data_IF_271984981804
#
_entry.id   IF_271984981804
#
_cell.length_a   1.000
_cell.length_b   1.000
_cell.length_c   1.000
_cell.angle_alpha   90.00
_cell.angle_beta   90.00
_cell.angle_gamma   90.00
#
_symmetry.space_group_name_H-M   'P 1'
#
loop_
_entity.id
_entity.type
_entity.pdbx_description
1 polymer ?
#
# COMPACT_ATOMS: atom_id res chain seq x y z
N UNK A 1 -53.66 12.42 8.04
CA UNK A 1 -52.18 13.37 8.08
C UNK A 1 -50.81 12.47 8.48
N UNK A 2 -51.16 11.72 9.73
CA UNK A 2 -49.98 10.13 10.16
C UNK A 2 -49.72 9.71 9.37
N UNK A 3 -51.05 9.15 8.11
CA UNK A 3 -50.12 8.06 7.01
C UNK A 3 -49.40 8.41 6.18
N UNK A 4 -49.23 9.87 5.93
CA UNK A 4 -48.73 11.00 4.85
C UNK A 4 -46.69 11.15 5.48
N UNK A 5 -46.89 11.27 7.19
CA UNK A 5 -45.58 11.31 7.72
C UNK A 5 -45.18 9.97 7.65
N UNK A 6 -45.62 8.93 7.91
CA UNK A 6 -44.70 7.39 7.82
C UNK A 6 -44.37 6.92 6.32
N UNK A 7 -45.30 7.80 5.06
CA UNK A 7 -44.33 7.56 3.91
C UNK A 7 -43.32 8.24 3.54
N UNK A 8 -43.30 9.31 3.85
CA UNK A 8 -41.86 10.56 3.80
C UNK A 8 -40.85 9.98 4.62
N UNK A 9 -41.22 9.52 5.63
CA UNK A 9 -39.85 8.96 6.56
C UNK A 9 -39.49 7.49 5.60
N UNK A 10 -40.26 6.65 4.63
CA UNK A 10 -39.74 5.75 4.35
C UNK A 10 -39.22 5.88 3.06
N UNK A 11 -39.04 7.14 2.40
CA UNK A 11 -38.62 7.50 1.40
C UNK A 11 -36.87 7.90 1.96
N UNK A 12 -36.97 8.73 2.74
CA UNK A 12 -35.56 9.02 3.51
C UNK A 12 -34.74 8.25 3.54
N UNK A 13 -35.12 7.02 4.26
CA UNK A 13 -34.32 5.73 4.43
C UNK A 13 -33.80 5.12 3.47
N UNK A 14 -34.47 5.17 2.01
CA UNK A 14 -33.68 4.77 0.65
C UNK A 14 -33.12 5.55 0.64
N UNK A 15 -32.88 6.77 0.68
CA UNK A 15 -32.06 7.68 0.14
C UNK A 15 -30.85 7.76 0.71
N UNK A 16 -31.03 7.35 1.99
CA UNK A 16 -29.73 7.24 3.13
C UNK A 16 -28.93 5.92 2.66
N UNK A 17 -29.29 4.77 2.04
CA UNK A 17 -28.35 3.87 1.83
C UNK A 17 -27.86 4.11 0.65
N UNK A 18 -27.65 4.95 -0.58
CA UNK A 18 -26.75 4.70 -1.64
C UNK A 18 -26.19 5.84 -1.67
N UNK A 19 -24.98 6.27 -0.06
CA UNK A 19 -24.00 6.84 0.27
C UNK A 19 -23.41 6.08 0.54
N UNK A 20 -22.80 4.81 -0.29
CA UNK A 20 -21.05 4.27 -0.46
C UNK A 20 -20.15 5.32 -0.36
N UNK A 21 -19.96 5.90 0.93
CA UNK A 21 -18.56 6.75 1.29
C UNK A 21 -17.56 5.57 1.65
N UNK A 22 -17.44 4.04 0.91
CA UNK A 22 -16.66 3.41 0.82
C UNK A 22 -15.56 3.95 1.46
N UNK A 23 -14.92 3.41 2.65
CA UNK A 23 -13.65 3.42 2.91
C UNK A 23 -12.73 3.07 1.76
N UNK A 24 -12.05 3.66 1.15
CA UNK A 24 -11.17 3.60 0.33
C UNK A 24 -10.23 1.96 0.73
N UNK A 25 -10.34 1.40 -0.26
CA UNK A 25 -9.41 0.06 0.33
C UNK A 25 -8.31 0.42 -0.02
N UNK A 26 -7.39 -0.14 1.07
CA UNK A 26 -5.55 0.16 0.99
C UNK A 26 -4.72 -0.34 0.37
N UNK A 27 -4.42 -0.55 -0.83
CA UNK A 27 -3.45 -1.50 -1.60
C UNK A 27 -2.34 -1.06 -0.74
N UNK A 28 -1.82 -1.78 0.28
CA UNK A 28 -0.07 -1.88 0.80
C UNK A 28 0.73 -2.54 -0.19
N UNK A 29 1.67 -1.49 -0.54
CA UNK A 29 3.14 -1.66 -1.29
C UNK A 29 4.30 -2.02 -0.39
N UNK A 30 4.90 -2.81 -0.42
CA UNK A 30 6.41 -3.05 0.45
C UNK A 30 6.92 -2.50 -0.09
N UNK A 31 8.12 -1.22 0.92
CA UNK A 31 9.67 -0.91 -0.22
C UNK A 31 10.84 -1.55 0.97
N UNK A 32 11.74 -1.83 0.51
CA UNK A 32 13.04 -2.12 1.55
C UNK A 32 14.22 -1.50 0.30
N UNK A 33 14.90 -1.42 1.61
CA UNK A 33 17.03 -0.85 0.71
C UNK A 33 17.62 -0.56 1.94
N UNK A 34 18.76 0.23 1.57
CA UNK A 34 19.32 0.12 2.80
C UNK A 34 18.91 1.91 3.12
N UNK A 35 18.50 1.79 4.46
CA UNK A 35 18.33 3.37 5.51
C UNK A 35 19.58 3.22 6.17
N UNK A 36 20.42 2.61 6.81
CA UNK A 36 21.18 3.10 7.64
C UNK A 36 22.45 2.29 6.67
N UNK A 37 23.73 3.16 6.86
CA UNK A 37 24.77 2.53 6.72
C UNK A 37 25.52 3.18 5.29
N UNK A 38 26.55 2.91 4.61
CA UNK A 38 26.97 3.56 3.45
C UNK A 38 26.49 3.96 2.14
N UNK A 39 25.17 3.27 2.41
CA UNK A 39 24.16 3.18 1.25
C UNK A 39 22.81 4.01 1.57
N UNK A 40 23.00 4.99 2.96
CA UNK A 40 21.47 5.02 3.07
C UNK A 40 20.96 6.14 2.55
N UNK A 41 22.23 7.22 1.71
CA UNK A 41 21.39 8.49 0.93
C UNK A 41 20.56 8.17 0.32
N UNK A 42 20.87 6.74 -0.61
CA UNK A 42 20.45 6.40 -1.89
C UNK A 42 18.46 5.82 -1.38
N UNK A 43 18.55 4.93 -0.15
CA UNK A 43 17.38 4.03 -0.20
C UNK A 43 16.41 5.15 0.98
N UNK A 44 17.20 6.64 1.53
CA UNK A 44 16.66 7.44 1.60
C UNK A 44 15.78 8.05 0.83
N UNK A 45 16.59 8.81 -0.37
CA UNK A 45 15.97 9.50 -1.17
C UNK A 45 14.73 8.39 -2.45
N UNK A 46 15.00 7.25 -2.28
CA UNK A 46 14.31 6.26 -2.69
C UNK A 46 12.72 6.06 -2.05
N UNK A 47 12.80 5.60 -1.09
CA UNK A 47 12.04 5.55 -0.33
C UNK A 47 10.74 6.94 0.06
N UNK A 48 11.51 8.27 0.06
CA UNK A 48 11.25 9.40 0.08
C UNK A 48 10.06 9.76 -1.10
N UNK A 49 10.64 9.25 -2.52
CA UNK A 49 9.92 9.53 -3.35
C UNK A 49 8.95 8.69 -3.45
N UNK A 50 9.18 7.53 -3.05
CA UNK A 50 7.39 6.59 -3.18
C UNK A 50 6.29 7.09 -2.57
N UNK A 51 6.86 7.63 -0.93
CA UNK A 51 6.00 8.01 0.17
C UNK A 51 5.28 9.53 -0.81
N UNK A 52 6.29 10.23 -1.33
CA UNK A 52 5.65 11.44 -1.76
C UNK A 52 4.37 11.24 -3.15
N UNK A 53 4.91 10.15 -3.84
CA UNK A 53 3.93 9.83 -5.32
C UNK A 53 2.96 9.68 -4.83
N UNK A 54 2.98 8.52 -3.42
CA UNK A 54 1.82 8.06 -3.01
C UNK A 54 0.97 8.96 -1.94
N UNK A 55 1.34 10.09 -1.62
CA UNK A 55 0.72 11.27 -1.32
C UNK A 55 -0.08 11.57 -2.27
N UNK A 56 0.61 11.73 -3.31
CA UNK A 56 0.11 12.70 -4.46
C UNK A 56 -0.98 12.15 -5.30
N UNK A 57 -1.01 10.56 -5.73
CA UNK A 57 -2.11 10.08 -5.84
C UNK A 57 -2.92 9.67 -4.85
N UNK A 58 -3.16 9.41 -3.62
CA UNK A 58 -4.42 10.09 -2.57
C UNK A 58 -4.69 10.69 -2.42
N UNK A 59 -3.93 12.44 -2.42
CA UNK A 59 -4.80 13.78 -2.64
C UNK A 59 -5.74 13.66 -3.72
N UNK A 60 -5.13 13.00 -4.65
CA UNK A 60 -5.95 13.03 -5.92
C UNK A 60 -7.48 12.06 -6.21
N UNK A 61 -7.53 11.33 -5.00
CA UNK A 61 -8.49 10.46 -4.87
C UNK A 61 -8.08 8.94 -5.15
N UNK A 62 -6.95 8.53 -4.73
CA UNK A 62 -6.31 7.50 -5.16
C UNK A 62 -6.15 6.50 -6.25
N UNK A 63 -6.22 5.52 -6.93
CA UNK A 63 -6.02 4.72 -7.67
C UNK A 63 -7.22 3.88 -8.51
N UNK A 64 -7.54 3.83 -9.73
CA UNK A 64 -8.40 3.22 -10.23
C UNK A 64 -7.96 1.34 -9.96
N UNK A 65 -8.59 1.04 -10.13
CA UNK A 65 -8.17 -0.75 -10.39
C UNK A 65 -9.56 -1.54 -10.23
N UNK A 66 -10.30 -2.28 -11.84
CA UNK A 66 -10.95 -2.20 -11.92
C UNK A 66 -12.44 -1.87 -11.83
N UNK A 67 -12.21 -0.45 -12.08
CA UNK A 67 -13.44 0.15 -11.84
C UNK A 67 -13.67 0.83 -10.08
N UNK A 68 -12.57 0.31 -8.99
CA UNK A 68 -12.88 0.55 -7.86
C UNK A 68 -11.55 1.89 -7.44
N UNK A 69 -11.90 2.47 -6.82
CA UNK A 69 -10.62 3.40 -6.64
C UNK A 69 -10.34 2.96 -4.64
N UNK A 70 -8.69 3.25 -5.16
CA UNK A 70 -7.82 2.63 -3.66
C UNK A 70 -7.10 3.72 -3.29
N UNK A 71 -6.51 3.76 -1.85
CA UNK A 71 -5.30 4.68 -1.53
C UNK A 71 -4.58 3.83 -1.55
N UNK A 72 -3.09 3.85 -1.83
CA UNK A 72 -1.51 3.30 -1.54
C UNK A 72 -1.47 3.39 -0.27
N UNK A 73 -0.30 2.56 0.30
CA UNK A 73 0.39 2.62 1.85
C UNK A 73 1.77 1.81 1.43
N UNK A 74 2.59 2.18 1.85
CA UNK A 74 4.08 2.23 1.60
C UNK A 74 4.43 1.75 2.77
N UNK A 75 5.02 0.74 2.85
CA UNK A 75 5.51 -0.28 4.10
C UNK A 75 6.99 -0.57 3.64
N UNK A 76 7.59 -0.03 4.43
CA UNK A 76 9.00 0.71 4.13
C UNK A 76 9.65 -0.33 5.43
N UNK A 77 11.21 -1.32 4.94
CA UNK A 77 12.05 -1.75 6.35
C UNK A 77 13.64 -0.94 5.63
N UNK A 78 14.72 -1.42 6.60
CA UNK A 78 15.85 -0.86 6.33
C UNK A 78 16.37 -2.60 6.39
N UNK A 79 17.17 -2.55 5.01
CA UNK A 79 17.86 -4.01 5.07
C UNK A 79 19.33 -3.62 4.86
N UNK A 80 19.56 -2.96 5.58
CA UNK A 80 21.39 -2.21 6.32
C UNK A 80 22.11 -2.75 4.97
N UNK A 81 21.69 -3.06 3.83
CA UNK A 81 22.40 -3.10 2.42
C UNK A 81 23.36 -4.99 2.59
N UNK A 82 22.05 -5.46 3.43
CA UNK A 82 22.65 -7.25 3.65
C UNK A 82 21.84 -7.62 2.91
N UNK A 83 22.13 -8.87 2.39
CA UNK A 83 21.81 -9.69 1.60
C UNK A 83 21.00 -11.13 2.65
N UNK A 84 20.98 -11.02 3.34
CA UNK A 84 20.19 -12.22 4.28
C UNK A 84 19.15 -11.38 5.00
N UNK A 85 19.29 -9.82 5.75
CA UNK A 85 18.54 -8.94 5.81
C UNK A 85 17.29 -8.63 5.11
N UNK A 86 17.73 -8.53 3.44
CA UNK A 86 17.00 -8.51 2.15
C UNK A 86 15.78 -9.75 2.49
N UNK A 87 16.35 -10.94 2.68
CA UNK A 87 15.53 -12.22 2.38
C UNK A 87 14.43 -12.35 3.68
N UNK A 88 14.95 -11.68 4.83
CA UNK A 88 14.26 -11.50 6.29
C UNK A 88 13.45 -9.95 6.23
N UNK A 89 13.36 -9.48 5.58
CA UNK A 89 12.32 -8.32 5.12
C UNK A 89 11.17 -8.70 4.11
N UNK A 90 11.68 -9.83 3.18
CA UNK A 90 10.74 -9.76 2.09
C UNK A 90 9.84 -10.84 2.83
N UNK A 91 10.32 -11.63 3.39
CA UNK A 91 9.36 -12.61 4.30
C UNK A 91 8.00 -12.19 5.11
N UNK A 92 8.77 -10.89 5.62
CA UNK A 92 7.93 -10.18 6.70
C UNK A 92 7.11 -9.22 5.91
N UNK A 93 7.34 -8.95 5.00
CA UNK A 93 6.29 -7.97 3.88
C UNK A 93 5.59 -8.68 3.32
N UNK A 94 5.67 -10.14 2.80
CA UNK A 94 4.98 -11.02 2.36
C UNK A 94 4.06 -11.58 3.15
N UNK A 95 4.88 -12.35 4.82
CA UNK A 95 3.91 -12.88 5.12
C UNK A 95 3.29 -12.33 6.05
N UNK A 96 3.71 -11.39 7.28
CA UNK A 96 3.03 -10.06 7.94
C UNK A 96 1.94 -8.97 7.40
N UNK A 97 2.89 -8.56 6.30
CA UNK A 97 2.24 -7.02 6.32
C UNK A 97 1.40 -7.23 5.00
N UNK A 98 1.17 -8.55 4.63
CA UNK A 98 0.79 -9.06 3.13
C UNK A 98 0.37 -8.22 2.28
N UNK A 99 1.78 -7.08 1.85
CA UNK A 99 1.43 -6.29 0.56
C UNK A 99 1.82 -7.08 -0.83
N UNK A 100 0.75 -6.32 -1.59
CA UNK A 100 0.73 -7.26 -3.15
C UNK A 100 2.13 -7.12 -4.16
N UNK A 101 2.65 -6.18 -3.98
CA UNK A 101 3.92 -5.73 -4.28
C UNK A 101 5.66 -5.33 -3.53
N UNK A 102 6.31 -5.70 -3.71
CA UNK A 102 7.70 -4.77 -3.07
C UNK A 102 8.71 -3.69 -4.48
N UNK A 103 8.65 -2.85 -4.11
CA UNK A 103 9.63 -1.73 -4.60
C UNK A 103 11.16 -1.96 -4.12
N UNK A 104 12.06 -2.14 -5.06
CA UNK A 104 13.67 -2.17 -4.42
C UNK A 104 13.97 -3.64 -4.26
N UNK A 105 15.42 -4.08 -3.97
CA UNK A 105 16.17 -2.96 -3.42
C UNK A 105 17.06 -2.49 -4.48
N UNK A 106 18.04 -1.55 -4.56
CA UNK A 106 18.62 -1.20 -5.78
C UNK A 106 19.92 -1.78 -6.16
N UNK A 107 20.35 -2.60 -4.93
CA UNK A 107 21.37 -3.69 -5.20
C UNK A 107 21.18 -4.97 -5.56
N UNK A 108 21.83 -5.32 -6.73
CA UNK A 108 21.23 -6.71 -7.26
C UNK A 108 22.18 -8.27 -6.23
N UNK A 109 23.23 -7.50 -5.37
CA UNK A 109 23.19 -8.41 -4.25
C UNK A 109 22.08 -8.63 -3.20
N UNK A 110 21.61 -8.06 -3.18
CA UNK A 110 20.34 -8.10 -2.23
C UNK A 110 18.88 -8.44 -3.07
N UNK A 111 18.38 -8.26 -4.03
CA UNK A 111 17.69 -8.17 -4.69
C UNK A 111 17.53 -9.80 -5.49
N UNK A 112 18.66 -9.97 -5.31
CA UNK A 112 18.75 -11.81 -6.22
C UNK A 112 18.15 -12.65 -5.04
N UNK A 113 18.77 -13.07 -3.89
CA UNK A 113 17.89 -13.61 -2.53
C UNK A 113 17.01 -13.66 -2.45
N UNK A 114 16.25 -12.56 -3.06
CA UNK A 114 14.47 -12.76 -2.33
C UNK A 114 13.53 -13.15 -3.73
N UNK A 115 14.44 -13.04 -4.52
CA UNK A 115 13.77 -13.82 -5.70
C UNK A 115 12.60 -15.35 -6.08
N UNK A 116 13.88 -16.30 -5.02
CA UNK A 116 12.63 -17.40 -4.90
C UNK A 116 11.65 -17.51 -3.64
N UNK A 117 11.54 -16.54 -2.80
CA UNK A 117 10.25 -16.25 -1.80
C UNK A 117 9.21 -15.68 -2.54
N UNK A 118 9.38 -14.56 -3.51
CA UNK A 118 8.48 -14.40 -4.38
C UNK A 118 7.97 -14.70 -5.68
N UNK A 119 8.89 -15.59 -6.47
CA UNK A 119 8.33 -16.56 -7.32
C UNK A 119 7.40 -17.44 -6.64
N UNK A 120 7.32 -17.71 -5.76
CA UNK A 120 6.77 -18.75 -4.99
C UNK A 120 5.07 -18.93 -5.09
N UNK A 121 4.80 -19.89 -5.82
CA UNK A 121 2.88 -19.53 -5.77
C UNK A 121 2.08 -20.21 -4.69
#
# INVERSE_FOLDING_TARGET
>A
MKKLLFAALAVALVLAGCGGGGKSDVIKVGWLGALTGDQAVWGENELNTVKMLFEEYNAAGGIEVGGRKYTLEVIGYDNKGDPQESVNVTKRLTGQDKVVAIIGPNSSGNAIPMAPILEKR
#
